data_IF_762760633551
#
_entry.id   IF_762760633551
#
_cell.length_a   1.000
_cell.length_b   1.000
_cell.length_c   1.000
_cell.angle_alpha   90.00
_cell.angle_beta   90.00
_cell.angle_gamma   90.00
#
_symmetry.space_group_name_H-M   'P 1'
#
loop_
_entity.id
_entity.type
_entity.pdbx_description
1 polymer ?
#
# COMPACT_ATOMS: atom_id res chain seq x y z
N UNK A 1 25.04 -27.57 17.29
CA UNK A 1 23.86 -27.36 17.70
C UNK A 1 22.93 -25.96 18.25
N UNK A 2 22.16 -25.36 17.49
CA UNK A 2 20.92 -25.39 16.61
C UNK A 2 20.48 -24.22 16.10
N UNK A 3 20.09 -23.73 14.93
CA UNK A 3 19.59 -22.49 14.35
C UNK A 3 18.27 -22.51 15.24
N UNK A 4 17.83 -21.39 15.52
CA UNK A 4 16.61 -21.11 15.64
C UNK A 4 15.61 -20.19 14.35
N UNK A 5 14.68 -21.65 13.94
CA UNK A 5 13.94 -21.45 12.55
C UNK A 5 12.82 -20.34 13.41
N UNK A 6 13.02 -19.10 13.12
CA UNK A 6 11.96 -17.90 12.57
C UNK A 6 10.54 -18.54 12.11
N UNK A 7 10.04 -18.42 13.36
CA UNK A 7 8.26 -18.62 12.81
C UNK A 7 7.37 -17.52 12.13
N UNK A 8 7.62 -17.84 11.09
CA UNK A 8 6.97 -16.75 10.50
C UNK A 8 5.64 -16.78 10.83
N UNK A 9 4.76 -15.71 11.15
CA UNK A 9 3.14 -15.84 11.03
C UNK A 9 2.89 -15.96 9.51
N UNK A 10 2.93 -16.61 9.19
CA UNK A 10 2.12 -16.91 7.46
C UNK A 10 0.57 -17.11 7.91
N UNK A 11 0.36 -15.55 7.81
CA UNK A 11 -1.08 -15.70 7.27
C UNK A 11 -1.69 -13.87 7.14
N UNK A 12 -0.14 -13.09 6.63
CA UNK A 12 -1.03 -11.68 6.26
C UNK A 12 -0.88 -12.09 4.54
N UNK A 13 -1.88 -11.74 3.48
CA UNK A 13 -1.36 -11.75 1.73
C UNK A 13 -0.84 -10.52 1.74
N UNK A 14 0.91 -10.80 1.92
CA UNK A 14 1.77 -9.54 1.69
C UNK A 14 1.58 -9.25 -0.09
N UNK A 15 1.30 -7.67 -0.33
CA UNK A 15 1.44 -7.46 -1.50
C UNK A 15 2.27 -6.68 -1.88
N UNK A 16 3.20 -6.60 -2.70
CA UNK A 16 3.77 -6.05 -3.58
C UNK A 16 3.63 -5.15 -4.71
N UNK A 17 4.30 -3.72 -4.27
CA UNK A 17 3.81 -3.01 -5.70
C UNK A 17 4.70 -3.04 -6.77
N UNK A 18 4.72 -2.59 -8.04
CA UNK A 18 5.93 -2.70 -9.04
C UNK A 18 5.64 -0.99 -9.60
N UNK A 19 6.77 -0.21 -9.83
CA UNK A 19 7.01 0.74 -10.05
C UNK A 19 7.11 0.75 -11.78
N UNK A 20 6.43 1.11 -12.52
CA UNK A 20 6.07 1.23 -13.68
C UNK A 20 6.43 3.10 -14.67
N UNK A 21 6.54 2.66 -15.34
CA UNK A 21 7.02 4.03 -16.00
C UNK A 21 5.84 3.88 -17.18
N UNK A 22 4.99 5.21 -16.73
CA UNK A 22 3.78 5.72 -17.64
C UNK A 22 4.77 6.69 -18.97
N UNK A 23 4.62 5.32 -20.09
CA UNK A 23 5.60 6.13 -21.14
C UNK A 23 4.14 6.58 -21.94
N UNK A 24 2.82 7.17 -21.67
CA UNK A 24 2.16 7.69 -22.13
C UNK A 24 2.63 8.97 -23.05
N UNK A 25 3.10 8.97 -24.01
CA UNK A 25 3.97 9.89 -24.93
C UNK A 25 2.50 10.06 -25.71
N UNK A 26 1.48 10.92 -24.83
CA UNK A 26 0.20 11.49 -25.89
C UNK A 26 1.08 12.97 -26.38
N UNK A 27 1.99 12.97 -26.92
CA UNK A 27 2.63 14.23 -28.12
C UNK A 27 1.22 14.85 -28.98
N UNK A 28 0.34 15.36 -28.03
CA UNK A 28 -0.54 16.32 -29.06
C UNK A 28 -0.49 17.88 -28.86
N UNK A 29 0.48 18.58 -29.12
CA UNK A 29 0.60 19.36 -29.21
C UNK A 29 0.37 19.69 -30.63
N UNK A 30 -0.86 20.02 -30.94
CA UNK A 30 -1.47 20.81 -32.03
C UNK A 30 -2.55 21.87 -31.56
N UNK A 31 -1.94 23.15 -30.62
CA UNK A 31 -2.81 24.38 -30.39
C UNK A 31 -2.75 24.57 -31.81
N UNK A 32 -2.69 24.32 -33.18
CA UNK A 32 -3.01 25.45 -34.06
C UNK A 32 -3.98 26.06 -33.74
N UNK A 33 -3.70 27.56 -33.76
CA UNK A 33 -5.01 28.96 -33.57
C UNK A 33 -5.44 28.71 -34.93
N UNK A 34 -6.78 27.96 -35.60
CA UNK A 34 -7.53 28.54 -36.64
C UNK A 34 -8.87 28.99 -36.26
N UNK A 35 -8.47 30.24 -35.88
CA UNK A 35 -9.87 31.37 -36.06
C UNK A 35 -9.96 31.39 -37.20
N UNK A 36 -11.68 31.69 -37.58
CA UNK A 36 -12.49 31.36 -38.81
C UNK A 36 -12.53 32.14 -40.08
N UNK A 37 -12.96 31.71 -41.05
CA UNK A 37 -13.04 31.96 -42.21
C UNK A 37 -14.02 30.91 -42.82
N UNK A 38 -15.71 31.05 -43.16
CA UNK A 38 -16.18 30.74 -43.99
C UNK A 38 -16.44 29.98 -44.99
N UNK A 39 -17.50 29.00 -45.18
CA UNK A 39 -18.43 28.85 -46.59
C UNK A 39 -17.96 28.08 -47.21
N UNK A 40 -18.39 26.26 -47.24
CA UNK A 40 -20.01 26.11 -47.91
C UNK A 40 -20.16 24.47 -47.40
N UNK A 41 -21.27 24.17 -47.61
CA UNK A 41 -21.80 22.98 -47.10
C UNK A 41 -21.76 21.65 -47.20
N UNK A 42 -21.72 21.10 -46.57
CA UNK A 42 -21.27 19.06 -46.25
C UNK A 42 -20.89 19.05 -44.84
N UNK A 43 -22.17 18.41 -43.99
CA UNK A 43 -21.88 17.73 -42.93
C UNK A 43 -20.67 16.82 -42.69
N UNK A 44 -19.64 17.44 -41.69
CA UNK A 44 -18.29 15.86 -41.21
C UNK A 44 -19.35 15.58 -40.19
N UNK A 45 -19.94 14.38 -40.27
CA UNK A 45 -19.87 13.62 -39.06
C UNK A 45 -18.68 13.50 -37.93
N UNK A 46 -19.04 13.99 -36.84
CA UNK A 46 -17.90 13.38 -35.63
C UNK A 46 -17.68 12.27 -35.44
N UNK A 47 -16.43 11.68 -36.55
CA UNK A 47 -16.06 10.33 -36.44
C UNK A 47 -15.02 10.80 -35.20
N UNK A 48 -15.32 10.70 -34.15
CA UNK A 48 -14.71 10.53 -32.46
C UNK A 48 -13.77 8.89 -33.02
N UNK A 49 -12.81 8.92 -33.91
CA UNK A 49 -12.26 7.93 -33.96
C UNK A 49 -11.43 7.34 -32.82
N UNK A 50 -12.54 6.96 -31.76
CA UNK A 50 -11.26 6.89 -30.36
C UNK A 50 -10.42 5.61 -30.30
N UNK A 51 -9.35 5.80 -30.20
CA UNK A 51 -8.41 5.31 -30.04
C UNK A 51 -8.45 4.61 -28.67
N UNK A 52 -9.16 3.94 -28.23
CA UNK A 52 -9.05 3.58 -27.13
C UNK A 52 -8.33 2.97 -26.59
N UNK A 53 -7.29 3.32 -26.23
CA UNK A 53 -6.00 3.01 -24.86
C UNK A 53 -6.85 3.72 -23.86
N UNK A 54 -7.65 1.81 -23.17
CA UNK A 54 -8.32 1.97 -22.13
C UNK A 54 -7.29 2.83 -21.18
N UNK A 55 -8.21 3.71 -20.93
CA UNK A 55 -7.78 4.96 -19.63
C UNK A 55 -7.16 4.34 -18.83
N UNK A 56 -5.38 4.43 -17.63
CA UNK A 56 -4.78 4.02 -17.19
C UNK A 56 -5.80 4.64 -15.92
N UNK A 57 -6.40 4.20 -15.07
CA UNK A 57 -7.76 4.37 -14.07
C UNK A 57 -7.02 3.93 -12.69
N UNK A 58 -6.88 4.87 -11.73
CA UNK A 58 -6.29 5.08 -10.77
C UNK A 58 -7.63 4.02 -9.39
N UNK A 59 -7.30 3.18 -9.24
CA UNK A 59 -8.07 2.26 -8.26
C UNK A 59 -8.88 3.20 -7.29
N UNK A 60 -8.09 4.04 -6.64
CA UNK A 60 -8.80 4.49 -5.43
C UNK A 60 -9.44 5.94 -5.69
N UNK A 61 -9.08 6.73 -6.74
CA UNK A 61 -9.65 8.28 -7.11
C UNK A 61 -10.35 8.06 -8.23
N UNK A 62 -10.35 6.67 -8.83
CA UNK A 62 -10.55 6.51 -10.16
C UNK A 62 -10.48 8.06 -11.43
N UNK A 63 -9.52 8.48 -11.63
CA UNK A 63 -9.39 9.27 -11.95
C UNK A 63 -7.88 8.63 -13.06
N UNK A 64 -7.76 9.36 -13.94
CA UNK A 64 -6.83 9.01 -15.31
C UNK A 64 -5.40 9.34 -14.22
N UNK A 65 -4.55 8.43 -14.49
CA UNK A 65 -2.64 8.52 -14.32
C UNK A 65 -2.35 9.42 -15.27
N UNK A 66 -1.79 10.71 -15.26
CA UNK A 66 -1.19 11.09 -16.33
C UNK A 66 0.14 10.91 -15.60
N UNK A 67 -0.03 10.53 -14.24
CA UNK A 67 1.91 10.79 -13.97
C UNK A 67 2.78 10.09 -14.67
N UNK A 68 3.86 10.10 -14.40
CA UNK A 68 5.43 9.97 -14.91
C UNK A 68 5.30 8.39 -14.71
N UNK A 69 5.52 8.04 -13.39
CA UNK A 69 5.62 7.12 -12.07
C UNK A 69 3.91 6.26 -12.17
N UNK A 70 3.50 5.20 -12.03
CA UNK A 70 2.38 4.90 -11.71
C UNK A 70 2.38 3.14 -10.69
N UNK A 71 2.10 3.22 -9.76
CA UNK A 71 2.08 1.93 -8.92
C UNK A 71 1.29 0.73 -9.68
N UNK A 72 1.77 -0.31 -9.81
CA UNK A 72 1.14 -1.71 -9.75
C UNK A 72 0.94 -2.49 -8.64
N UNK A 73 -0.54 -2.87 -8.23
CA UNK A 73 -0.50 -3.32 -6.90
C UNK A 73 -1.83 -4.33 -7.10
N UNK A 74 -2.68 -5.59 -6.83
CA UNK A 74 -3.57 -6.36 -6.58
C UNK A 74 -4.19 -5.82 -8.16
N UNK A 75 -3.43 -5.93 -9.26
CA UNK A 75 -3.82 -6.36 -10.36
C UNK A 75 -4.38 -4.81 -11.08
N UNK A 76 -4.33 -4.24 -10.28
CA UNK A 76 -4.98 -2.42 -10.21
C UNK A 76 -3.76 -1.46 -10.03
N UNK A 77 -4.41 -0.50 -11.09
CA UNK A 77 -2.76 0.76 -11.04
C UNK A 77 -3.25 2.14 -9.97
N UNK A 78 -2.61 2.59 -9.49
CA UNK A 78 -2.52 3.76 -8.39
C UNK A 78 -1.46 4.61 -8.77
N UNK A 79 -1.80 5.95 -8.77
CA UNK A 79 -1.08 7.11 -8.09
C UNK A 79 -0.47 6.84 -6.70
N UNK A 80 1.02 7.42 -6.76
CA UNK A 80 1.61 7.53 -5.75
C UNK A 80 1.09 7.63 -4.57
N UNK A 81 0.33 8.53 -4.41
CA UNK A 81 -0.40 9.25 -3.63
C UNK A 81 -1.81 8.62 -2.92
N UNK A 82 -2.58 7.92 -4.22
CA UNK A 82 -3.10 7.18 -4.00
C UNK A 82 -2.72 5.85 -3.32
N UNK A 83 -1.89 5.30 -3.46
CA UNK A 83 -1.53 3.82 -2.47
C UNK A 83 -0.51 4.26 -0.83
N UNK A 84 -1.86 4.31 -0.34
CA UNK A 84 -1.41 5.09 0.93
C UNK A 84 -2.30 3.76 2.07
N UNK A 85 -1.82 3.82 3.39
CA UNK A 85 -2.02 2.82 4.30
C UNK A 85 -3.87 3.69 4.90
N UNK A 86 -4.39 2.65 4.95
CA UNK A 86 -5.70 3.30 5.63
C UNK A 86 -5.70 3.57 7.37
N UNK A 87 -4.73 3.16 8.16
CA UNK A 87 -4.67 3.81 9.15
C UNK A 87 -3.68 4.90 9.28
N UNK A 88 -2.36 4.90 9.09
CA UNK A 88 -1.60 6.28 9.05
C UNK A 88 -1.57 7.34 7.81
N UNK A 89 -2.25 6.90 6.96
CA UNK A 89 -2.12 7.37 5.71
C UNK A 89 -0.85 7.91 4.97
N UNK A 90 -0.39 7.23 5.60
CA UNK A 90 1.12 7.32 5.09
C UNK A 90 1.11 6.60 3.63
N UNK A 91 2.18 7.11 2.71
CA UNK A 91 2.31 6.78 1.29
C UNK A 91 3.02 5.47 1.60
N UNK A 92 2.57 4.39 0.88
CA UNK A 92 3.13 2.95 1.13
C UNK A 92 4.85 3.24 -0.01
N UNK A 93 4.36 3.97 -0.89
CA UNK A 93 5.47 4.16 -2.13
C UNK A 93 7.09 4.81 -1.35
N UNK A 94 6.57 5.43 -0.03
CA UNK A 94 8.25 5.52 0.40
C UNK A 94 8.72 5.18 1.79
N UNK A 95 7.37 4.05 2.18
CA UNK A 95 7.59 3.25 3.35
C UNK A 95 8.37 1.76 3.21
N UNK A 96 8.59 1.37 2.10
CA UNK A 96 8.35 0.03 1.31
C UNK A 96 8.07 -0.44 0.32
N UNK A 97 8.71 -1.51 -0.52
CA UNK A 97 7.87 -1.84 -1.64
C UNK A 97 6.86 -2.79 -1.44
N UNK A 98 6.20 -3.08 -0.18
CA UNK A 98 5.32 -4.19 -0.01
C UNK A 98 4.14 -3.25 1.19
N UNK A 99 3.11 -3.94 1.41
CA UNK A 99 2.24 -3.66 2.23
C UNK A 99 1.16 -4.99 1.87
N UNK A 100 0.47 -4.74 3.45
CA UNK A 100 -0.89 -5.81 3.30
C UNK A 100 -2.08 -5.58 2.80
N UNK A 101 -2.77 -6.44 2.71
CA UNK A 101 -4.58 -5.99 2.59
C UNK A 101 -5.21 -7.32 3.21
N UNK A 102 -6.33 -6.54 3.88
CA UNK A 102 -7.55 -7.32 4.99
C UNK A 102 -8.70 -6.78 4.95
N UNK A 103 -9.45 -8.01 4.51
CA UNK A 103 -10.80 -6.96 4.62
C UNK A 103 -11.15 -6.06 3.69
N UNK A 104 -10.13 -5.95 2.32
CA UNK A 104 -10.19 -5.18 1.39
C UNK A 104 -9.92 -3.67 1.52
N UNK A 105 -8.72 -3.73 2.60
CA UNK A 105 -8.44 -2.46 3.14
C UNK A 105 -7.18 -2.60 3.20
N UNK A 106 -6.20 -1.55 2.88
CA UNK A 106 -4.50 -1.58 2.26
C UNK A 106 -4.24 -0.74 3.56
N UNK A 107 -2.79 -2.12 4.18
CA UNK A 107 -1.80 -1.38 5.16
C UNK A 107 -1.14 -1.52 5.07
N UNK A 108 -0.08 -0.67 6.10
CA UNK A 108 1.49 -0.28 6.23
C UNK A 108 1.78 -2.07 6.96
N UNK A 109 3.41 -2.28 6.92
CA UNK A 109 3.97 -3.46 7.63
C UNK A 109 3.56 -3.04 9.32
N UNK A 110 3.74 -2.04 9.85
CA UNK A 110 4.01 -1.38 10.90
C UNK A 110 2.55 -1.51 11.65
N UNK A 111 1.40 -0.84 10.88
CA UNK A 111 -0.16 -0.87 11.49
C UNK A 111 -1.08 -2.32 11.12
N UNK A 112 -0.23 -3.37 10.13
CA UNK A 112 -0.83 -4.26 10.37
C UNK A 112 -0.53 -5.39 11.29
N UNK A 113 0.52 -5.41 11.55
CA UNK A 113 1.73 -6.27 12.63
C UNK A 113 0.53 -5.22 14.10
N UNK A 114 0.40 -4.09 14.31
CA UNK A 114 -0.33 -3.32 15.07
C UNK A 114 -1.70 -3.62 15.48
N UNK A 115 -2.53 -3.61 14.75
CA UNK A 115 -3.79 -4.30 14.39
C UNK A 115 -4.23 -5.78 13.83
N UNK A 116 -3.58 -6.56 13.84
CA UNK A 116 -3.53 -7.86 13.43
C UNK A 116 -2.56 -8.24 13.63
N UNK A 117 -1.57 -8.62 13.92
CA UNK A 117 -0.18 -8.66 15.01
C UNK A 117 -0.99 -10.06 15.37
N UNK A 118 -0.08 -11.54 16.23
CA UNK A 118 -0.17 -12.16 16.83
C UNK A 118 -0.02 -11.12 18.28
N UNK A 119 -1.06 -10.99 19.35
CA UNK A 119 -1.02 -10.56 20.41
C UNK A 119 -0.02 -11.54 21.40
N UNK A 120 0.38 -11.53 22.39
CA UNK A 120 1.02 -12.69 23.46
C UNK A 120 0.32 -12.42 24.67
N UNK A 121 0.57 -13.30 25.25
CA UNK A 121 0.29 -12.82 27.08
C UNK A 121 1.43 -12.99 27.97
N UNK A 122 1.74 -11.68 28.18
CA UNK A 122 2.33 -11.53 29.76
C UNK A 122 2.39 -12.56 30.90
N UNK A 123 3.79 -13.71 30.60
CA UNK A 123 3.58 -15.05 31.81
C UNK A 123 3.41 -13.91 33.32
N UNK A 124 4.03 -12.64 33.60
CA UNK A 124 3.94 -12.49 34.64
C UNK A 124 2.46 -11.75 35.41
N UNK A 125 2.03 -11.15 34.26
CA UNK A 125 0.78 -10.18 35.10
C UNK A 125 -0.37 -10.52 34.13
N UNK A 126 -0.42 -11.71 33.43
CA UNK A 126 -1.49 -12.23 32.95
C UNK A 126 -1.88 -11.41 31.64
N UNK A 127 -1.20 -10.20 31.30
CA UNK A 127 -2.22 -9.09 30.64
C UNK A 127 -2.03 -9.13 29.26
N UNK A 128 -2.65 -9.04 28.28
CA UNK A 128 -2.64 -8.72 26.27
C UNK A 128 -1.36 -7.74 26.36
N UNK A 129 0.19 -8.51 25.37
CA UNK A 129 0.63 -7.75 24.90
C UNK A 129 0.23 -7.58 23.47
N UNK A 130 0.31 -6.45 23.15
CA UNK A 130 -0.03 -5.52 21.61
C UNK A 130 1.20 -6.08 20.98
N UNK A 131 0.79 -6.84 19.58
CA UNK A 131 1.42 -7.42 19.11
C UNK A 131 3.28 -6.33 18.15
N UNK A 132 3.12 -5.23 18.58
CA UNK A 132 3.81 -3.73 18.28
C UNK A 132 4.25 -3.55 19.12
N UNK A 133 4.26 -4.11 20.79
CA UNK A 133 5.14 -3.98 22.07
C UNK A 133 6.17 -4.87 21.75
N UNK A 134 7.48 -4.36 22.89
CA UNK A 134 8.48 -4.71 22.97
C UNK A 134 8.14 -5.97 24.47
N UNK A 135 8.93 -6.87 23.73
CA UNK A 135 8.60 -8.33 24.84
C UNK A 135 10.07 -8.61 25.12
N UNK A 136 10.04 -9.19 26.11
CA UNK A 136 11.39 -9.98 27.02
C UNK A 136 11.35 -11.59 26.72
N UNK A 137 11.66 -12.41 26.02
CA UNK A 137 11.33 -13.94 25.92
C UNK A 137 12.75 -14.77 26.95
N UNK A 138 11.63 -15.16 27.49
CA UNK A 138 12.36 -16.23 28.42
C UNK A 138 11.74 -17.98 28.16
N UNK A 139 12.87 -18.56 27.51
CA UNK A 139 12.03 -19.98 27.20
C UNK A 139 10.94 -19.64 26.64
N UNK A 140 9.97 -20.50 26.84
CA UNK A 140 8.57 -20.64 26.04
C UNK A 140 7.31 -19.33 27.02
N UNK A 141 7.74 -18.64 27.59
CA UNK A 141 7.40 -17.67 28.49
C UNK A 141 7.28 -15.66 27.42
N UNK A 142 6.70 -15.03 27.58
CA UNK A 142 6.67 -13.72 27.17
C UNK A 142 6.51 -12.37 28.57
N UNK A 143 7.23 -11.90 28.34
CA UNK A 143 7.08 -11.03 29.14
C UNK A 143 7.35 -9.10 28.89
N UNK A 144 6.15 -8.46 29.13
CA UNK A 144 6.46 -6.94 29.35
C UNK A 144 7.64 -6.64 29.47
N UNK A 145 8.45 -5.35 29.29
CA UNK A 145 9.81 -5.35 29.74
C UNK A 145 9.75 -4.77 31.32
N UNK A 146 8.71 -4.30 31.89
CA UNK A 146 8.42 -3.94 33.08
C UNK A 146 8.03 -4.46 34.02
N UNK A 147 7.62 -6.03 33.40
CA UNK A 147 7.52 -7.41 34.12
C UNK A 147 8.56 -8.35 34.05
N UNK A 148 9.46 -8.18 33.54
CA UNK A 148 10.72 -8.96 33.41
C UNK A 148 11.76 -8.58 34.26
N UNK A 149 11.43 -9.00 35.67
CA UNK A 149 12.35 -8.53 36.61
C UNK A 149 11.96 -9.90 37.67
N UNK A 150 13.55 -10.06 38.56
CA UNK A 150 13.71 -10.83 39.32
C UNK A 150 12.52 -11.45 40.54
N UNK A 151 11.56 -12.47 40.24
CA UNK A 151 10.70 -12.54 41.57
C UNK A 151 11.20 -12.64 42.86
N UNK A 152 12.29 -12.44 43.22
CA UNK A 152 12.64 -12.56 44.56
C UNK A 152 12.93 -11.05 45.29
N UNK A 153 13.85 -10.33 43.92
CA UNK A 153 14.15 -8.98 44.52
C UNK A 153 13.24 -7.72 44.05
N UNK A 154 12.60 -8.20 43.10
CA UNK A 154 11.64 -7.20 42.02
C UNK A 154 12.06 -5.62 41.61
N UNK A 155 13.94 -6.22 41.53
CA UNK A 155 14.34 -5.17 40.56
C UNK A 155 14.16 -5.12 39.11
#
# INVERSE_FOLDING_TARGET
NENPSSSSPSNGNTVNYRNNNNNNNNNNNNVEKNVATSRHGGQPQNIAIGNTVEPFLCAACNCKIVDRYMLRALDKLWHEDCLKCDACSCRLAEVGKSFFVKYGKIYCRRDYARLFGAQGTCSACNNSIPAFELVMRANHNVYHLECFGCQECNL
#
